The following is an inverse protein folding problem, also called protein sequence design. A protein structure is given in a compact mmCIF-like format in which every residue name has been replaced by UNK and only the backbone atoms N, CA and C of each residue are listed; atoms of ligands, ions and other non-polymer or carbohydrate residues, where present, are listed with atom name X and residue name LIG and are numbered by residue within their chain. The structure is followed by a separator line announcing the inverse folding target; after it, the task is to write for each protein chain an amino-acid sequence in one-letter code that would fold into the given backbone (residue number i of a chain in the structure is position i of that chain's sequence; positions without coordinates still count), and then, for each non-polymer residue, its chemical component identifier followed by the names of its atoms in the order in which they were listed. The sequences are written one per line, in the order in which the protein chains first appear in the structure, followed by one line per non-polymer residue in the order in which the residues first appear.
data_IF_138302123161
#
_entry.id   IF_138302123161
#
_cell.length_a   1.000
_cell.length_b   1.000
_cell.length_c   1.000
_cell.angle_alpha   90.00
_cell.angle_beta   90.00
_cell.angle_gamma   90.00
#
_symmetry.space_group_name_H-M   'P 1'
#
loop_
_entity.id
_entity.type
_entity.pdbx_description
1 polymer ?
#
# COMPACT_ATOMS: atom_id res chain seq x y z
N UNK A 1 -2.57 -6.28 -24.64
CA UNK A 1 -1.40 -5.05 -24.79
C UNK A 1 -0.43 -6.55 -24.13
N UNK A 2 0.46 -6.58 -25.12
CA UNK A 2 2.08 -7.15 -24.88
C UNK A 2 2.70 -7.23 -23.37
N UNK A 3 2.30 -6.07 -22.42
CA UNK A 3 2.84 -5.23 -21.95
C UNK A 3 2.33 -6.80 -20.39
N UNK A 4 1.24 -6.92 -20.07
CA UNK A 4 0.65 -7.75 -19.58
C UNK A 4 1.08 -9.00 -19.71
N UNK A 5 1.51 -9.93 -21.16
CA UNK A 5 1.85 -11.28 -20.93
C UNK A 5 3.03 -11.28 -20.41
N UNK A 6 4.20 -10.27 -20.48
CA UNK A 6 5.50 -10.21 -20.35
C UNK A 6 5.62 -10.01 -18.74
N UNK A 7 4.79 -9.56 -18.07
CA UNK A 7 5.22 -9.30 -16.65
C UNK A 7 5.43 -10.16 -15.57
N UNK A 8 7.09 -10.35 -15.45
CA UNK A 8 7.84 -11.12 -14.67
C UNK A 8 7.47 -11.15 -13.39
N UNK A 9 7.49 -12.28 -12.46
CA UNK A 9 7.13 -12.09 -10.99
C UNK A 9 7.61 -11.31 -10.20
N UNK A 10 8.88 -10.81 -9.86
CA UNK A 10 8.99 -9.43 -10.09
C UNK A 10 8.22 -8.41 -9.52
N UNK A 11 7.65 -8.57 -11.24
CA UNK A 11 6.87 -7.33 -11.31
C UNK A 11 5.39 -7.05 -10.82
N UNK A 12 5.13 -8.59 -10.72
CA UNK A 12 3.41 -8.85 -10.50
C UNK A 12 3.88 -8.57 -8.54
N UNK A 13 4.43 -9.07 -8.13
CA UNK A 13 4.59 -9.21 -6.53
C UNK A 13 4.93 -7.48 -6.32
N UNK A 14 5.52 -6.59 -7.01
CA UNK A 14 5.26 -5.20 -6.75
C UNK A 14 4.17 -4.88 -7.25
N UNK A 15 3.88 -5.11 -8.33
CA UNK A 15 2.29 -4.82 -8.57
C UNK A 15 1.21 -4.82 -7.21
N UNK A 16 1.31 -6.01 -6.75
CA UNK A 16 0.25 -6.87 -5.60
C UNK A 16 0.60 -5.58 -4.45
N UNK A 17 1.90 -6.08 -4.08
CA UNK A 17 2.14 -4.50 -2.82
C UNK A 17 1.61 -3.43 -2.59
N UNK A 18 1.67 -2.58 -4.53
CA UNK A 18 1.06 -1.44 -4.45
C UNK A 18 -0.20 -1.46 -4.44
N UNK A 19 -0.94 -2.48 -4.73
CA UNK A 19 -2.39 -2.37 -4.85
C UNK A 19 -2.79 -2.82 -3.36
N UNK A 20 -2.50 -3.29 -2.64
CA UNK A 20 -2.84 -3.93 -1.36
C UNK A 20 -2.44 -2.35 -0.50
N UNK A 21 -1.06 -1.99 -0.78
CA UNK A 21 -0.73 -0.72 0.40
C UNK A 21 -1.51 0.41 -0.17
N UNK A 22 -1.91 0.60 -1.45
CA UNK A 22 -3.51 1.92 -1.44
C UNK A 22 -4.77 0.96 -0.48
N UNK A 23 -5.38 -0.01 -0.88
CA UNK A 23 -6.40 -0.50 -0.05
C UNK A 23 -6.66 -0.76 1.28
N UNK A 24 -5.09 -0.35 2.21
CA UNK A 24 -4.92 -0.28 3.23
C UNK A 24 -4.94 1.25 3.66
N UNK A 25 -4.71 2.24 3.05
CA UNK A 25 -5.02 3.41 3.04
C UNK A 25 -6.52 3.65 2.87
N UNK A 26 -7.24 3.04 2.23
CA UNK A 26 -8.83 2.83 2.02
C UNK A 26 -9.45 2.51 3.14
N UNK A 27 -8.79 1.17 3.85
CA UNK A 27 -9.45 0.76 4.94
C UNK A 27 -9.14 1.94 5.83
N UNK A 28 -8.38 2.60 6.03
CA UNK A 28 -7.85 3.35 7.43
C UNK A 28 -8.95 4.77 6.72
N UNK A 29 -9.08 4.83 6.13
CA UNK A 29 -9.73 6.47 5.61
C UNK A 29 -11.30 6.07 5.87
N UNK A 30 -11.57 4.81 5.67
CA UNK A 30 -13.16 4.04 5.78
C UNK A 30 -13.37 4.06 7.42
N UNK A 31 -12.11 4.02 8.23
CA UNK A 31 -12.28 3.29 9.69
C UNK A 31 -12.49 4.78 10.46
N UNK A 32 -12.13 5.71 9.93
CA UNK A 32 -11.70 7.17 10.47
C UNK A 32 -12.63 8.30 9.74
N UNK A 33 -13.00 8.09 8.59
CA UNK A 33 -13.44 9.18 7.72
C UNK A 33 -12.79 10.12 6.88
N UNK A 34 -12.95 10.27 5.94
CA UNK A 34 -11.76 11.06 4.90
C UNK A 34 -10.90 11.70 5.40
N UNK A 35 -11.91 13.34 6.15
CA UNK A 35 -11.90 14.74 6.78
C UNK A 35 -10.55 13.71 7.44
N UNK A 36 -10.83 13.25 8.67
CA UNK A 36 -10.24 12.73 9.75
C UNK A 36 -8.94 11.88 9.56
N UNK A 37 -8.86 11.19 8.55
CA UNK A 37 -7.85 10.85 8.51
C UNK A 37 -6.63 11.17 7.47
N UNK A 38 -7.05 12.35 6.72
CA UNK A 38 -6.63 13.64 6.05
C UNK A 38 -5.54 14.20 7.13
N UNK A 39 -6.68 14.73 8.13
CA UNK A 39 -5.82 15.79 9.36
C UNK A 39 -4.73 14.50 9.77
N UNK A 40 -4.69 13.08 10.19
CA UNK A 40 -4.07 12.40 10.84
C UNK A 40 -2.62 12.20 10.13
N UNK A 41 -3.14 11.87 8.87
CA UNK A 41 -1.83 12.10 8.15
C UNK A 41 -0.76 12.91 7.85
N UNK A 42 -1.28 14.12 7.73
CA UNK A 42 -1.25 15.60 7.38
C UNK A 42 -0.12 15.52 8.96
N UNK A 43 -0.40 15.58 10.02
CA UNK A 43 0.12 15.31 11.26
C UNK A 43 1.27 14.60 11.11
N UNK A 44 1.16 13.74 10.98
CA UNK A 44 2.04 12.61 10.80
C UNK A 44 3.17 13.01 10.40
N UNK A 45 2.81 13.16 9.11
CA UNK A 45 3.96 13.99 7.54
C UNK A 45 4.79 15.16 8.33
N UNK A 46 3.89 16.08 8.79
CA UNK A 46 4.46 17.02 9.77
C UNK A 46 5.64 16.73 11.01
N UNK A 47 5.23 15.69 11.54
CA UNK A 47 5.75 15.57 12.57
C UNK A 47 7.65 14.90 11.80
N UNK A 48 7.22 14.01 10.93
CA UNK A 48 8.33 13.45 10.64
C UNK A 48 9.01 14.48 9.48
N UNK A 49 8.82 15.33 9.37
CA UNK A 49 9.41 16.56 8.79
C UNK A 49 10.47 17.17 9.80
N UNK A 50 9.51 17.65 10.68
CA UNK A 50 10.06 18.46 12.30
C UNK A 50 11.03 17.55 12.93
N UNK A 51 11.16 15.99 12.67
CA UNK A 51 12.06 15.07 13.03
C UNK A 51 13.60 15.34 12.33
N UNK A 52 13.68 15.53 11.03
CA UNK A 52 14.54 15.79 10.14
C UNK A 52 14.84 14.25 9.54
N UNK A 53 13.40 13.48 9.24
CA UNK A 53 12.89 12.39 8.67
C UNK A 53 12.17 12.64 7.60
N UNK A 54 12.17 11.53 6.82
CA UNK A 54 11.51 11.29 5.37
C UNK A 54 10.08 11.41 5.55
N UNK A 55 9.12 12.25 4.65
CA UNK A 55 7.85 12.29 4.85
C UNK A 55 6.69 11.44 4.95
N UNK A 56 7.42 10.30 3.50
CA UNK A 56 7.00 8.97 2.94
C UNK A 56 7.32 8.12 4.09
N UNK A 57 8.84 8.22 3.84
CA UNK A 57 9.37 6.77 4.14
C UNK A 57 9.38 5.85 5.91
N UNK A 58 9.25 7.55 6.17
CA UNK A 58 8.96 7.42 8.30
C UNK A 58 7.69 7.80 8.48
N UNK A 59 6.61 7.70 7.67
CA UNK A 59 5.34 7.49 8.05
C UNK A 59 4.76 6.35 8.41
N UNK A 60 4.09 6.57 9.84
CA UNK A 60 3.20 5.78 10.04
C UNK A 60 2.64 4.63 9.55
N UNK A 61 1.84 5.34 9.10
CA UNK A 61 0.78 4.93 7.78
C UNK A 61 1.05 4.49 6.58
N UNK A 62 2.37 5.18 6.02
CA UNK A 62 3.17 4.43 4.94
C UNK A 62 3.62 3.12 5.32
N UNK A 63 4.02 2.57 6.28
CA UNK A 63 4.80 1.47 7.32
C UNK A 63 4.12 0.36 7.03
N UNK A 64 2.62 1.25 7.87
CA UNK A 64 1.35 0.36 8.50
C UNK A 64 1.25 -0.32 6.57
N UNK A 65 0.91 0.34 6.22
CA UNK A 65 0.47 0.21 4.60
C UNK A 65 1.14 -0.80 3.60
N UNK A 66 2.88 -0.55 3.92
CA UNK A 66 3.96 -1.31 3.05
C UNK A 66 4.00 -2.79 3.50
N UNK A 67 3.45 -2.86 5.20
CA UNK A 67 4.07 -3.98 5.85
C UNK A 67 2.92 -5.01 5.55
N UNK A 68 1.60 -4.82 5.56
CA UNK A 68 0.56 -4.98 4.88
C UNK A 68 0.52 -5.85 3.81
N UNK A 69 0.78 -4.65 2.98
CA UNK A 69 1.30 -5.47 1.42
C UNK A 69 2.05 -5.98 1.33
N UNK A 70 3.56 -6.57 1.75
CA UNK A 70 4.55 -7.17 1.85
C UNK A 70 3.78 -8.57 2.79
N UNK A 71 3.13 -8.61 3.50
CA UNK A 71 2.51 -9.65 4.64
C UNK A 71 1.52 -10.59 3.61
N UNK A 72 1.05 -9.90 2.88
CA UNK A 72 -0.45 -10.14 2.01
C UNK A 72 -0.43 -10.45 0.48
N UNK A 73 0.25 -10.18 -0.25
CA UNK A 73 0.61 -10.04 -1.85
C UNK A 73 1.23 -11.82 -2.14
N UNK A 74 1.19 -12.25 -1.45
CA UNK A 74 1.55 -14.08 -2.03
C UNK A 74 0.19 -14.78 -2.16
N UNK A 75 -0.84 -14.38 -0.79
CA UNK A 75 -1.86 -14.76 -0.30
C UNK A 75 -2.70 -14.16 -1.71
N UNK A 76 -2.80 -12.82 -1.50
CA UNK A 76 -3.94 -12.21 -2.86
C UNK A 76 -3.12 -12.78 -4.42
N UNK A 77 -2.27 -12.87 -4.86
CA UNK A 77 -1.27 -13.63 -6.31
C UNK A 77 -2.21 -14.59 -6.24
N UNK A 78 -1.83 -15.92 -4.99
CA UNK A 78 -2.94 -17.38 -5.46
C UNK A 78 -4.17 -17.43 -5.33
N UNK A 79 -4.78 -16.26 -5.12
CA UNK A 79 -6.76 -15.67 -5.09
C UNK A 79 -6.65 -15.46 -6.42
N UNK A 80 -5.82 -14.37 -7.36
CA UNK A 80 -6.01 -14.36 -8.34
C UNK A 80 -5.53 -15.08 -9.46
N UNK A 81 -5.19 -15.68 -8.83
CA UNK A 81 -4.53 -17.20 -10.29
C UNK A 81 -5.41 -17.86 -9.79
N UNK A 82 -6.27 -18.18 -9.22
CA UNK A 82 -7.12 -19.61 -9.04
C UNK A 82 -8.61 -19.42 -9.66
N UNK A 83 -8.74 -17.47 -9.23
CA UNK A 83 -10.01 -17.25 -10.26
C UNK A 83 -9.66 -16.45 -11.75
N UNK A 84 -8.48 -17.07 -12.24
CA UNK A 84 -8.38 -16.39 -13.57
C UNK A 84 -7.75 -15.64 -13.69
N UNK A 85 -7.48 -14.58 -12.85
CA UNK A 85 -7.27 -13.24 -12.88
C UNK A 85 -5.91 -12.76 -13.66
N UNK A 86 -4.82 -13.65 -13.23
CA UNK A 86 -3.48 -13.34 -14.16
C UNK A 86 -2.73 -15.10 -14.00
#
# INVERSE_FOLDING_TARGET
STRYKTIKNRQLKDFLITIIHEIYHAMDAKRYGWKKFKEMYEMEMNLQIALGKDEYDDNKYEIAAEKFGKANWSKWKRRFKKEGLI
#
